data_IF_082540628756
#
_entry.id   IF_082540628756
#
_cell.length_a   1.000
_cell.length_b   1.000
_cell.length_c   1.000
_cell.angle_alpha   90.00
_cell.angle_beta   90.00
_cell.angle_gamma   90.00
#
_symmetry.space_group_name_H-M   'P 1'
#
loop_
_entity.id
_entity.type
_entity.pdbx_description
1 polymer ?
#
# COMPACT_ATOMS: atom_id res chain seq x y z
N UNK A 1 -17.94 2.16 -28.87
CA UNK A 1 -18.52 2.56 -27.81
C UNK A 1 -16.67 3.10 -27.50
N UNK A 2 -15.69 1.97 -27.21
CA UNK A 2 -14.30 2.47 -26.97
C UNK A 2 -13.49 3.11 -27.76
N UNK A 3 -14.40 2.97 -28.92
CA UNK A 3 -13.51 3.83 -29.90
C UNK A 3 -14.27 5.63 -29.62
N UNK A 4 -14.97 5.68 -28.92
CA UNK A 4 -15.73 7.30 -28.61
C UNK A 4 -14.85 7.65 -27.31
N UNK A 5 -14.29 7.09 -26.35
CA UNK A 5 -13.39 6.77 -25.15
C UNK A 5 -12.24 7.07 -25.25
N UNK A 6 -11.40 6.83 -26.24
CA UNK A 6 -10.34 6.95 -26.55
C UNK A 6 -10.09 8.59 -26.89
N UNK A 7 -11.03 8.75 -28.02
CA UNK A 7 -11.28 9.79 -28.34
C UNK A 7 -11.23 11.23 -27.48
N UNK A 8 -12.12 10.57 -26.19
CA UNK A 8 -12.27 11.79 -25.89
C UNK A 8 -11.19 12.29 -24.38
N UNK A 9 -10.22 10.43 -24.19
CA UNK A 9 -9.52 11.05 -23.49
C UNK A 9 -8.21 11.59 -24.33
N UNK A 10 -7.80 11.71 -25.25
CA UNK A 10 -7.13 12.28 -26.70
C UNK A 10 -7.23 13.75 -26.59
N UNK A 11 -8.99 14.43 -26.25
CA UNK A 11 -8.83 15.63 -26.68
C UNK A 11 -9.34 16.14 -25.17
N UNK A 12 -9.21 15.22 -23.68
CA UNK A 12 -9.29 15.91 -22.35
C UNK A 12 -7.44 16.10 -21.95
N UNK A 13 -6.99 15.11 -22.40
CA UNK A 13 -5.31 14.78 -22.05
C UNK A 13 -4.26 14.89 -23.68
N UNK A 14 -4.11 15.47 -24.58
CA UNK A 14 -3.25 15.18 -25.78
C UNK A 14 -2.25 14.19 -25.27
N UNK A 15 -1.22 14.26 -24.16
CA UNK A 15 -0.85 13.63 -24.27
C UNK A 15 -0.61 11.92 -23.61
N UNK A 16 -2.11 11.54 -23.69
CA UNK A 16 -2.22 10.66 -23.63
C UNK A 16 -2.46 9.63 -24.87
N UNK A 17 -1.36 8.88 -24.51
CA UNK A 17 -1.37 7.70 -25.96
C UNK A 17 -1.61 6.22 -25.95
N UNK A 18 -1.87 5.98 -24.55
CA UNK A 18 -3.18 4.66 -24.58
C UNK A 18 -3.82 4.14 -25.24
N UNK A 19 -4.11 3.16 -25.19
CA UNK A 19 -5.32 2.56 -26.35
C UNK A 19 -6.27 1.55 -24.78
N UNK A 20 -7.02 2.33 -24.68
CA UNK A 20 -7.73 1.94 -23.77
C UNK A 20 -8.57 0.22 -24.25
N UNK A 21 -8.57 0.74 -25.63
CA UNK A 21 -9.31 -0.59 -25.98
C UNK A 21 -8.65 -2.13 -26.02
N UNK A 22 -7.35 -1.75 -25.15
CA UNK A 22 -6.47 -3.43 -25.24
C UNK A 22 -6.27 -3.04 -23.95
N UNK A 23 -7.15 -2.42 -22.86
CA UNK A 23 -6.84 -2.86 -21.18
C UNK A 23 -7.29 -3.84 -21.11
N UNK A 24 -6.81 -5.08 -20.33
CA UNK A 24 -7.51 -5.92 -19.69
C UNK A 24 -7.31 -5.52 -17.81
N UNK A 25 -8.43 -5.75 -17.67
CA UNK A 25 -9.17 -6.03 -16.15
C UNK A 25 -8.09 -7.17 -15.47
N UNK A 26 -7.10 -7.46 -14.50
CA UNK A 26 -6.67 -8.13 -14.14
C UNK A 26 -6.82 -7.68 -12.66
N UNK A 27 -7.64 -8.63 -12.33
CA UNK A 27 -7.83 -8.95 -10.93
C UNK A 27 -6.88 -10.46 -10.14
N UNK A 28 -6.24 -9.66 -9.13
CA UNK A 28 -5.47 -10.66 -8.76
C UNK A 28 -6.28 -11.40 -7.56
N UNK A 29 -6.00 -12.96 -7.17
CA UNK A 29 -5.99 -13.05 -6.34
C UNK A 29 -6.17 -12.45 -4.83
N UNK A 30 -6.92 -11.45 -4.44
CA UNK A 30 -7.09 -11.13 -3.27
C UNK A 30 -7.34 -11.51 -2.28
N UNK A 31 -6.19 -11.53 -0.76
CA UNK A 31 -7.58 -12.44 0.28
C UNK A 31 -8.43 -11.94 0.60
N UNK A 32 -10.21 -12.66 0.90
CA UNK A 32 -10.84 -12.19 0.85
C UNK A 32 -10.96 -11.90 2.52
N UNK A 33 -11.72 -10.71 2.86
CA UNK A 33 -11.84 -10.45 4.25
C UNK A 33 -13.60 -10.38 5.04
N UNK A 34 -13.59 -10.90 5.60
CA UNK A 34 -15.84 -10.74 6.66
C UNK A 34 -15.82 -9.69 7.18
N UNK A 35 -14.49 -9.13 7.51
CA UNK A 35 -14.66 -7.75 8.57
C UNK A 35 -14.19 -6.38 7.55
N UNK A 36 -15.42 -6.36 7.85
CA UNK A 36 -15.97 -4.75 6.90
C UNK A 36 -15.45 -3.60 7.37
N UNK A 37 -14.72 -3.47 8.95
CA UNK A 37 -14.02 -2.40 8.90
C UNK A 37 -12.64 -3.08 9.29
N UNK A 38 -12.19 -3.52 8.63
CA UNK A 38 -11.06 -3.64 8.27
C UNK A 38 -10.58 -3.03 6.30
N UNK A 39 -11.49 -3.07 5.92
CA UNK A 39 -11.05 -3.08 4.13
C UNK A 39 -10.08 -2.20 3.99
N UNK A 40 -10.35 -0.74 4.69
CA UNK A 40 -9.44 0.21 4.15
C UNK A 40 -8.03 0.26 4.55
N UNK A 41 -7.35 -0.64 5.76
CA UNK A 41 -6.40 -0.98 6.42
C UNK A 41 -5.16 -2.23 5.11
N UNK A 42 -6.65 -3.12 4.69
CA UNK A 42 -6.38 -4.21 3.90
C UNK A 42 -5.88 -3.37 2.22
N UNK A 43 -6.60 -2.71 1.61
CA UNK A 43 -6.68 -1.84 0.54
C UNK A 43 -5.22 -1.11 0.64
N UNK A 44 -4.89 -0.58 1.94
CA UNK A 44 -3.73 0.25 1.70
C UNK A 44 -2.79 -0.45 1.88
N UNK A 45 -2.54 -1.77 2.35
CA UNK A 45 -1.13 -3.10 2.67
C UNK A 45 -1.01 -3.37 1.17
N UNK A 46 -2.49 -3.73 0.44
CA UNK A 46 -2.37 -4.33 -0.96
C UNK A 46 -1.03 -3.31 -1.90
N UNK A 47 -2.26 -1.92 -1.69
CA UNK A 47 -1.34 -0.73 -2.94
C UNK A 47 0.47 -0.60 -2.41
N UNK A 48 0.62 -0.38 -1.12
CA UNK A 48 1.28 -0.14 -0.76
C UNK A 48 2.35 -1.59 -0.63
N UNK A 49 2.06 -2.80 -1.24
CA UNK A 49 2.83 -3.96 -0.82
C UNK A 49 3.24 -4.85 -2.56
N UNK A 50 2.19 -4.33 -3.46
CA UNK A 50 2.16 -4.25 -4.55
C UNK A 50 2.76 -3.58 -5.77
N UNK A 51 4.11 -4.42 -6.26
CA UNK A 51 5.39 -3.90 -6.63
C UNK A 51 5.48 -4.89 -8.27
N UNK A 52 5.53 -4.43 -9.35
CA UNK A 52 5.61 -5.60 -10.23
C UNK A 52 4.51 -6.31 -10.66
N UNK A 53 3.49 -6.77 -10.25
CA UNK A 53 2.15 -7.45 -10.02
C UNK A 53 2.23 -8.45 -8.95
N UNK A 54 3.12 -8.13 -8.09
CA UNK A 54 3.50 -8.91 -6.88
C UNK A 54 3.29 -8.58 -5.61
N UNK A 55 2.78 -8.93 -4.90
CA UNK A 55 3.10 -8.82 -3.17
C UNK A 55 4.16 -8.78 -2.77
N UNK A 56 4.38 -7.81 -2.63
CA UNK A 56 6.51 -7.85 -1.55
C UNK A 56 5.93 -8.45 0.09
N UNK A 57 4.87 -8.51 0.49
CA UNK A 57 4.98 -8.44 1.92
C UNK A 57 3.81 -8.75 2.27
N UNK A 58 3.53 -10.39 2.84
CA UNK A 58 1.82 -10.85 3.30
C UNK A 58 1.80 -9.86 4.09
N UNK A 59 -0.06 -9.85 3.67
CA UNK A 59 -0.98 -8.82 4.50
C UNK A 59 -1.32 -9.53 6.01
N UNK A 60 -1.00 -8.93 6.77
CA UNK A 60 -1.44 -9.74 8.79
C UNK A 60 -2.47 -9.75 8.30
N UNK A 61 -3.43 -11.08 8.53
CA UNK A 61 -4.60 -11.19 9.21
C UNK A 61 -5.07 -10.69 10.49
N UNK A 62 -4.19 -10.43 11.32
CA UNK A 62 -4.63 -9.66 12.85
C UNK A 62 -4.36 -8.31 12.37
N UNK A 63 -5.77 -8.10 12.76
CA UNK A 63 -6.74 -6.48 13.00
C UNK A 63 -5.42 -5.51 13.64
N UNK A 64 -5.41 -5.92 14.97
CA UNK A 64 -3.86 -4.99 15.38
C UNK A 64 -2.61 -4.57 14.50
N UNK A 65 -2.09 -5.98 14.19
CA UNK A 65 -1.05 -5.14 13.19
C UNK A 65 -1.33 -4.72 11.97
N UNK A 66 -2.54 -4.61 11.86
CA UNK A 66 -3.00 -4.00 10.29
C UNK A 66 -2.93 -2.97 10.59
N UNK A 67 -3.56 -2.32 11.56
CA UNK A 67 -3.41 -1.06 12.21
C UNK A 67 -2.58 0.05 12.55
N UNK A 68 -1.40 -1.26 12.96
CA UNK A 68 -0.09 -0.64 13.56
C UNK A 68 0.99 -0.40 12.76
N UNK A 69 0.57 -1.09 11.60
CA UNK A 69 1.39 -0.83 10.37
C UNK A 69 1.04 0.04 9.59
N UNK A 70 -0.69 0.67 9.49
CA UNK A 70 -1.04 1.48 8.83
C UNK A 70 -0.55 2.95 9.42
N UNK A 71 -0.57 3.12 10.94
CA UNK A 71 -0.05 4.26 11.91
C UNK A 71 1.25 4.74 11.74
N UNK A 72 2.34 3.54 11.82
CA UNK A 72 3.72 3.64 11.49
C UNK A 72 4.07 4.12 10.08
N UNK A 73 2.87 3.97 9.16
CA UNK A 73 3.29 4.23 8.20
C UNK A 73 3.23 6.04 7.74
N UNK A 74 1.78 6.48 8.58
CA UNK A 74 1.36 7.90 8.64
C UNK A 74 2.29 8.60 9.06
N UNK A 75 2.72 8.34 10.54
CA UNK A 75 3.70 8.86 11.40
C UNK A 75 5.01 9.13 10.73
N UNK A 76 5.20 7.79 9.31
CA UNK A 76 6.91 8.18 9.07
C UNK A 76 6.30 8.59 7.63
N UNK A 77 5.71 9.78 7.14
CA UNK A 77 5.53 9.93 5.81
C UNK A 77 6.00 11.04 5.82
N UNK A 78 6.82 11.46 4.65
CA UNK A 78 7.57 12.34 4.22
C UNK A 78 7.02 13.83 4.92
N UNK A 79 5.55 14.35 4.33
CA UNK A 79 5.22 15.44 4.80
C UNK A 79 4.05 15.41 5.72
N UNK A 80 4.52 14.35 6.70
CA UNK A 80 3.53 14.50 7.45
C UNK A 80 3.55 15.92 8.84
N UNK A 81 2.90 16.46 8.68
CA UNK A 81 2.99 17.78 9.34
C UNK A 81 2.98 17.78 10.91
N UNK A 82 2.63 16.76 11.24
CA UNK A 82 2.83 16.84 12.74
C UNK A 82 4.24 15.60 13.42
N UNK A 83 5.15 15.24 12.09
CA UNK A 83 6.20 15.02 12.40
C UNK A 83 7.14 15.91 13.79
N UNK A 84 6.66 17.14 14.04
CA UNK A 84 7.61 18.25 14.85
C UNK A 84 7.13 17.64 16.27
N UNK A 85 6.23 17.32 16.06
CA UNK A 85 5.18 17.00 17.55
C UNK A 85 5.20 15.92 17.59
N UNK A 86 5.95 14.56 17.22
CA UNK A 86 6.77 13.87 17.75
C UNK A 86 7.26 14.20 18.74
N UNK A 87 7.56 13.49 19.72
CA UNK A 87 8.84 13.40 20.87
C UNK A 87 9.62 12.27 20.10
N UNK A 88 10.95 13.09 20.87
CA UNK A 88 12.26 11.84 20.31
C UNK A 88 12.29 9.99 20.74
N UNK A 89 11.44 9.77 22.24
CA UNK A 89 11.27 8.51 22.20
C UNK A 89 10.07 7.91 21.49
N UNK A 90 8.50 8.95 21.43
CA UNK A 90 8.09 8.32 19.89
C UNK A 90 8.30 7.81 18.77
N UNK A 91 9.22 8.85 18.30
CA UNK A 91 9.98 8.69 17.16
C UNK A 91 10.68 7.51 17.06
N UNK A 92 11.59 7.42 18.13
CA UNK A 92 12.23 5.97 18.19
C UNK A 92 11.64 4.81 18.38
N UNK A 93 10.78 4.77 18.99
CA UNK A 93 9.33 3.29 18.90
C UNK A 93 9.18 3.51 17.40
N UNK A 94 8.52 4.69 17.04
CA UNK A 94 8.11 4.45 15.30
C UNK A 94 8.98 3.96 14.38
N UNK A 95 10.05 4.15 14.58
CA UNK A 95 11.28 3.87 13.63
C UNK A 95 11.67 2.13 14.06
N UNK A 96 11.93 1.57 15.26
CA UNK A 96 11.74 0.22 15.52
C UNK A 96 10.82 -0.11 14.53
N UNK A 97 9.67 -0.05 15.08
CA UNK A 97 8.14 -0.78 14.25
C UNK A 97 8.75 -0.98 12.95
N UNK A 98 8.85 0.41 11.93
CA UNK A 98 9.17 0.62 10.99
C UNK A 98 10.06 -0.31 10.22
N UNK A 99 11.10 -0.25 10.53
CA UNK A 99 12.47 -1.43 10.27
C UNK A 99 11.90 -2.39 10.41
N UNK A 100 11.54 -3.19 11.61
CA UNK A 100 11.13 -4.68 11.47
C UNK A 100 9.74 -4.75 10.77
N UNK A 101 9.12 -3.83 10.35
CA UNK A 101 7.90 -4.78 9.59
C UNK A 101 8.13 -4.48 7.82
N UNK A 102 8.49 -3.71 7.38
CA UNK A 102 8.88 -2.86 5.94
C UNK A 102 10.21 -3.33 5.88
N UNK A 103 11.79 -3.27 6.72
CA UNK A 103 12.69 -3.58 5.78
C UNK A 103 13.43 -5.26 6.28
N UNK A 104 13.05 -5.59 7.67
CA UNK A 104 13.76 -6.65 8.13
C UNK A 104 12.83 -8.15 7.12
N UNK A 105 11.05 -7.44 6.90
CA UNK A 105 10.68 -8.67 5.96
C UNK A 105 11.11 -8.94 4.25
N UNK A 106 12.61 -7.90 4.26
CA UNK A 106 13.01 -8.19 2.49
C UNK A 106 14.24 -9.05 3.16
N UNK A 107 14.58 -9.95 4.17
CA UNK A 107 15.80 -10.71 4.31
C UNK A 107 15.23 -11.83 4.70
N UNK A 108 13.77 -12.00 4.57
CA UNK A 108 13.02 -13.76 4.90
C UNK A 108 12.97 -13.26 6.63
N UNK A 109 12.10 -14.76 7.24
CA UNK A 109 12.32 -14.30 8.82
C UNK A 109 14.04 -14.70 9.27
N UNK A 110 14.03 -13.95 10.21
CA UNK A 110 15.18 -14.10 11.20
C UNK A 110 14.61 -15.53 11.58
N UNK A 111 15.77 -16.54 11.15
CA UNK A 111 15.57 -18.12 12.22
C UNK A 111 16.50 -17.42 13.80
N UNK A 112 15.81 -17.63 14.30
CA UNK A 112 16.26 -17.33 15.56
C UNK A 112 14.99 -18.00 16.75
N UNK A 113 15.40 -19.06 17.06
CA UNK A 113 15.12 -20.35 18.36
C UNK A 113 14.40 -19.44 19.22
#
# INVERSE_FOLDING_TARGET
MVSNLNLALQVANPAFKDDISKWECIVSVVPTNSHCALSGYLVFNYMHSLCDGKLYFPIPEDCFELRKQFLVHILKYEENESQNNISYIEGSIIDRIYRWTFIASKDGPSRCA
#
